data_IF_668796543671
#
_entry.id   IF_668796543671
#
_cell.length_a   1.000
_cell.length_b   1.000
_cell.length_c   1.000
_cell.angle_alpha   90.00
_cell.angle_beta   90.00
_cell.angle_gamma   90.00
#
_symmetry.space_group_name_H-M   'P 1'
#
loop_
_entity.id
_entity.type
_entity.pdbx_description
1 polymer ?
#
# COMPACT_ATOMS: atom_id res chain seq x y z
N UNK A 1 8.61 22.94 -12.79
CA UNK A 1 7.19 23.14 -12.95
C UNK A 1 6.66 23.14 -11.40
N UNK A 2 6.79 24.18 -11.17
CA UNK A 2 5.64 24.05 -9.64
C UNK A 2 4.61 23.62 -9.32
N UNK A 3 4.09 22.24 -9.04
CA UNK A 3 3.23 21.81 -8.93
C UNK A 3 2.72 21.98 -7.99
N UNK A 4 1.81 22.62 -7.16
CA UNK A 4 1.52 23.16 -5.90
C UNK A 4 0.12 23.63 -6.33
N UNK A 5 -0.68 22.38 -6.45
CA UNK A 5 -1.87 22.68 -6.56
C UNK A 5 -2.11 23.59 -4.93
N UNK A 6 -3.32 24.25 -5.52
CA UNK A 6 -3.92 25.28 -3.86
C UNK A 6 -4.81 23.83 -3.44
N UNK A 7 -4.15 23.92 -1.97
CA UNK A 7 -4.86 23.22 -1.27
C UNK A 7 -6.88 22.60 -1.12
N UNK A 8 -7.50 24.01 -1.62
CA UNK A 8 -8.83 23.50 -1.57
C UNK A 8 -9.27 23.15 -2.92
N UNK A 9 -8.36 23.03 -3.77
CA UNK A 9 -8.55 22.30 -5.13
C UNK A 9 -8.25 20.71 -4.85
N UNK A 10 -7.22 20.66 -4.08
CA UNK A 10 -6.68 19.71 -3.88
C UNK A 10 -7.74 18.41 -2.81
N UNK A 11 -8.37 19.00 -1.96
CA UNK A 11 -9.67 18.45 -1.25
C UNK A 11 -10.84 18.45 -2.03
N UNK A 12 -11.36 18.93 -2.90
CA UNK A 12 -12.11 19.28 -3.57
C UNK A 12 -12.12 17.26 -4.64
N UNK A 13 -10.70 17.51 -5.42
CA UNK A 13 -10.39 16.52 -5.65
C UNK A 13 -10.69 15.35 -5.41
N UNK A 14 -10.12 15.38 -4.69
CA UNK A 14 -9.48 13.46 -3.47
C UNK A 14 -11.24 13.15 -3.08
N UNK A 15 -12.05 14.47 -3.01
CA UNK A 15 -13.18 13.93 -2.06
C UNK A 15 -13.77 13.41 -3.25
N UNK A 16 -13.78 13.89 -4.41
CA UNK A 16 -14.38 13.50 -5.75
C UNK A 16 -14.22 11.76 -5.98
N UNK A 17 -12.91 11.88 -5.66
CA UNK A 17 -12.02 10.42 -6.27
C UNK A 17 -12.89 9.26 -5.40
N UNK A 18 -12.62 9.93 -3.72
CA UNK A 18 -13.18 8.99 -2.61
C UNK A 18 -14.44 8.61 -2.86
N UNK A 19 -15.51 9.35 -3.50
CA UNK A 19 -16.93 9.09 -3.99
C UNK A 19 -17.25 8.56 -4.56
N UNK A 20 -16.49 8.10 -5.84
CA UNK A 20 -16.30 7.32 -6.90
C UNK A 20 -16.28 6.22 -6.86
N UNK A 21 -14.63 6.05 -5.70
CA UNK A 21 -14.39 4.70 -5.46
C UNK A 21 -15.24 4.01 -4.58
N UNK A 22 -15.97 5.06 -3.70
CA UNK A 22 -17.08 4.32 -2.29
C UNK A 22 -18.14 3.41 -3.06
N UNK A 23 -19.04 4.37 -4.22
CA UNK A 23 -19.74 3.81 -5.39
C UNK A 23 -19.41 2.61 -5.67
N UNK A 24 -17.89 2.31 -6.27
CA UNK A 24 -17.59 1.47 -6.88
C UNK A 24 -17.18 -0.31 -5.49
N UNK A 25 -17.07 0.55 -4.53
CA UNK A 25 -16.86 -0.29 -3.34
C UNK A 25 -17.87 -0.78 -3.31
N UNK A 26 -19.49 -0.18 -3.46
CA UNK A 26 -20.68 -0.68 -2.71
C UNK A 26 -21.00 -1.59 -3.91
N UNK A 27 -20.55 -1.91 -5.19
CA UNK A 27 -21.13 -2.98 -5.96
C UNK A 27 -20.67 -4.24 -5.66
N UNK A 28 -19.19 -4.27 -4.61
CA UNK A 28 -18.95 -5.49 -4.54
C UNK A 28 -19.92 -6.40 -3.65
N UNK A 29 -19.96 -7.88 -4.16
CA UNK A 29 -20.16 -9.02 -3.17
C UNK A 29 -19.11 -9.09 -1.99
N UNK A 30 -19.73 -9.44 -0.90
CA UNK A 30 -18.60 -9.88 0.79
C UNK A 30 -17.51 -9.05 0.56
N UNK A 31 -17.46 -7.52 0.79
CA UNK A 31 -16.48 -6.71 1.22
C UNK A 31 -15.95 -7.24 2.77
N UNK A 32 -14.79 -6.94 2.58
CA UNK A 32 -13.99 -7.36 4.12
C UNK A 32 -14.34 -6.03 5.37
N UNK A 33 -15.01 -6.82 6.21
CA UNK A 33 -15.41 -6.53 7.72
C UNK A 33 -14.78 -6.81 8.90
N UNK A 34 -14.11 -5.69 9.21
CA UNK A 34 -13.30 -6.47 10.33
C UNK A 34 -13.76 -5.22 11.76
N UNK A 35 -14.64 -5.74 12.64
CA UNK A 35 -15.04 -4.90 14.03
C UNK A 35 -15.85 -4.21 13.57
N UNK A 36 -16.89 -4.49 12.75
CA UNK A 36 -17.88 -3.53 11.88
C UNK A 36 -17.11 -2.02 11.32
N UNK A 37 -15.86 -2.21 10.61
CA UNK A 37 -15.40 -1.26 10.11
C UNK A 37 -15.19 -2.37 8.59
N UNK A 38 -15.28 -1.13 7.38
CA UNK A 38 -15.14 -2.29 5.68
C UNK A 38 -13.57 -1.23 6.12
N UNK A 39 -13.21 -2.24 5.59
CA UNK A 39 -11.37 -2.47 4.91
C UNK A 39 -11.52 -2.43 3.00
N UNK A 40 -10.61 -2.05 2.63
CA UNK A 40 -10.39 -1.71 1.23
C UNK A 40 -9.59 -2.48 1.33
N UNK A 41 -9.34 -3.50 0.06
CA UNK A 41 -8.45 -4.60 -0.81
C UNK A 41 -8.04 -3.84 -1.43
N UNK A 42 -6.86 -5.16 -1.54
CA UNK A 42 -5.34 -4.42 -2.50
C UNK A 42 -5.99 -3.84 -3.85
N UNK A 43 -6.79 -4.52 -4.75
CA UNK A 43 -7.63 -4.32 -5.59
C UNK A 43 -8.28 -2.79 -5.83
N UNK A 44 -8.80 -2.26 -4.87
CA UNK A 44 -8.88 -1.02 -4.39
C UNK A 44 -8.25 0.29 -4.73
N UNK A 45 -7.04 -0.21 -3.18
CA UNK A 45 -5.80 0.61 -3.99
C UNK A 45 -5.26 0.74 -4.76
N UNK A 46 -5.21 -0.20 -5.79
CA UNK A 46 -4.68 -0.03 -7.53
C UNK A 46 -5.54 0.71 -8.10
N UNK A 47 -7.27 0.79 -8.02
CA UNK A 47 -8.22 1.61 -9.02
C UNK A 47 -7.78 2.96 -8.30
N UNK A 48 -7.67 2.83 -6.69
CA UNK A 48 -7.59 4.72 -6.53
C UNK A 48 -6.32 4.65 -6.97
N UNK A 49 -5.24 4.21 -6.89
CA UNK A 49 -3.99 4.94 -7.77
C UNK A 49 -3.94 4.99 -9.38
N UNK A 50 -4.70 4.28 -10.03
CA UNK A 50 -5.34 4.27 -11.52
C UNK A 50 -5.67 5.77 -11.85
N UNK A 51 -6.44 6.10 -10.75
CA UNK A 51 -7.18 7.81 -11.05
C UNK A 51 -6.71 8.45 -11.13
N UNK A 52 -5.39 8.26 -10.71
CA UNK A 52 -4.13 9.24 -10.32
C UNK A 52 -3.03 9.10 -11.80
N UNK A 53 -3.48 8.46 -12.34
CA UNK A 53 -2.45 7.71 -13.06
C UNK A 53 -0.91 7.02 -12.23
N UNK A 54 -0.88 6.31 -11.78
CA UNK A 54 -0.18 6.02 -10.78
C UNK A 54 -0.73 4.38 -10.53
N UNK A 55 0.70 3.67 -10.77
CA UNK A 55 0.67 2.39 -9.99
C UNK A 55 1.64 1.84 -9.22
N UNK A 56 1.84 0.69 -8.41
CA UNK A 56 2.63 0.13 -7.90
C UNK A 56 3.58 -1.22 -8.98
N UNK A 57 4.69 -0.66 -8.01
CA UNK A 57 5.95 -1.70 -8.04
C UNK A 57 6.27 -2.56 -7.12
N UNK A 58 6.05 -4.08 -6.94
CA UNK A 58 6.39 -4.36 -5.68
C UNK A 58 8.05 -4.98 -6.14
N UNK A 59 8.47 -4.90 -4.96
CA UNK A 59 9.96 -5.87 -4.93
C UNK A 59 9.87 -7.24 -4.08
N UNK A 60 10.83 -7.80 -4.37
CA UNK A 60 11.34 -9.20 -3.59
C UNK A 60 11.52 -8.76 -2.07
N UNK A 61 11.05 -9.72 -1.37
CA UNK A 61 11.12 -9.52 0.35
C UNK A 61 12.62 -10.29 0.61
N UNK A 62 13.67 -9.07 0.99
CA UNK A 62 15.06 -9.90 1.51
C UNK A 62 15.33 -9.84 2.62
N UNK A 63 16.05 -10.92 2.66
CA UNK A 63 16.40 -11.20 4.44
C UNK A 63 17.19 -10.02 4.73
N UNK A 64 17.11 -9.86 6.22
CA UNK A 64 17.67 -8.46 6.57
C UNK A 64 18.28 -9.06 8.02
N UNK A 65 19.46 -8.17 8.45
CA UNK A 65 19.75 -8.71 10.19
C UNK A 65 20.12 -7.06 10.42
N UNK A 66 19.35 -6.48 11.49
CA UNK A 66 19.83 -5.27 12.10
C UNK A 66 19.67 -5.55 13.57
N UNK A 67 20.77 -5.03 14.57
CA UNK A 67 21.33 -4.77 15.90
C UNK A 67 20.97 -6.50 16.13
N UNK A 68 21.97 -7.42 15.54
CA UNK A 68 21.48 -9.03 16.23
C UNK A 68 19.57 -9.16 15.99
N UNK A 69 18.94 -8.41 15.46
CA UNK A 69 17.70 -9.28 14.92
C UNK A 69 17.52 -9.16 13.44
N UNK A 70 17.28 -10.71 12.87
CA UNK A 70 16.39 -11.15 11.83
C UNK A 70 15.55 -10.97 11.17
N UNK A 71 15.28 -10.88 9.98
CA UNK A 71 14.02 -10.66 9.62
C UNK A 71 13.78 -10.81 8.41
N UNK A 72 12.59 -9.89 7.51
CA UNK A 72 12.84 -9.64 6.34
C UNK A 72 12.24 -8.14 5.97
N UNK A 73 12.75 -7.56 4.85
CA UNK A 73 12.33 -6.43 4.26
C UNK A 73 11.58 -6.31 3.44
N UNK A 74 10.64 -5.83 2.60
CA UNK A 74 9.93 -5.37 1.34
C UNK A 74 9.92 -4.02 1.57
N UNK A 75 9.81 -4.07 -0.11
CA UNK A 75 9.73 -2.69 -0.93
C UNK A 75 8.50 -2.63 -1.99
N UNK A 76 7.86 -0.99 -1.75
CA UNK A 76 6.87 -1.13 -3.03
C UNK A 76 7.19 0.25 -3.22
N UNK A 77 7.40 0.52 -4.89
CA UNK A 77 7.57 2.40 -5.50
C UNK A 77 6.22 2.29 -5.76
N UNK A 78 5.66 3.74 -6.25
CA UNK A 78 4.82 4.83 -6.64
C UNK A 78 5.43 4.90 -7.98
N UNK A 79 4.81 4.35 -9.29
CA UNK A 79 5.10 4.35 -10.28
C UNK A 79 4.38 5.22 -11.29
N UNK A 80 4.54 6.41 -11.82
CA UNK A 80 3.91 6.81 -13.05
C UNK A 80 3.51 5.74 -14.18
N UNK A 81 2.43 5.85 -14.88
CA UNK A 81 2.40 5.23 -15.64
C UNK A 81 2.55 5.59 -16.78
N UNK A 82 2.42 7.04 -17.16
CA UNK A 82 3.05 7.33 -18.46
C UNK A 82 4.20 7.09 -19.01
N UNK A 83 5.48 7.20 -17.96
CA UNK A 83 6.57 7.08 -18.41
C UNK A 83 7.61 6.42 -17.38
N UNK A 84 7.07 5.54 -16.25
CA UNK A 84 7.46 4.23 -15.29
C UNK A 84 8.09 5.31 -14.33
N UNK A 85 8.22 6.65 -14.07
CA UNK A 85 9.27 7.29 -13.25
C UNK A 85 8.37 6.99 -11.94
N UNK A 86 9.57 6.80 -11.02
CA UNK A 86 9.23 5.97 -9.35
C UNK A 86 8.86 8.15 -8.80
N UNK A 87 8.31 8.15 -8.01
CA UNK A 87 7.50 9.13 -7.29
C UNK A 87 7.05 9.27 -5.54
N UNK A 88 7.45 8.03 -5.69
CA UNK A 88 7.65 7.83 -4.25
C UNK A 88 7.49 5.95 -3.36
N UNK A 89 7.45 5.72 -2.74
CA UNK A 89 7.41 4.03 -2.00
C UNK A 89 7.13 4.49 -0.94
N UNK A 90 7.10 3.04 -0.33
CA UNK A 90 7.06 2.64 1.17
C UNK A 90 7.83 1.43 1.26
N UNK A 91 8.23 1.11 2.98
CA UNK A 91 9.28 0.11 2.91
C UNK A 91 8.38 -0.96 4.40
N UNK A 92 8.85 -2.21 4.70
CA UNK A 92 8.39 -2.18 5.61
C UNK A 92 8.89 -3.77 6.15
N UNK A 93 8.66 -3.93 7.08
CA UNK A 93 9.69 -4.77 7.95
C UNK A 93 8.63 -5.76 9.13
N UNK A 94 9.52 -7.13 8.89
CA UNK A 94 8.75 -8.03 9.74
C UNK A 94 10.06 -8.97 10.88
N UNK A 95 10.39 -8.24 11.77
CA UNK A 95 11.20 -8.97 12.64
C UNK A 95 11.23 -9.77 13.21
N UNK A 96 12.04 -11.02 13.98
CA UNK A 96 11.94 -12.25 14.65
C UNK A 96 11.99 -11.75 16.01
N UNK A 97 12.29 -10.60 16.33
CA UNK A 97 12.17 -9.83 17.67
C UNK A 97 10.47 -9.51 17.78
N UNK A 98 9.42 -9.28 17.03
CA UNK A 98 8.83 -9.24 17.15
C UNK A 98 7.73 -10.22 17.91
N UNK A 99 6.50 -9.97 18.79
CA UNK A 99 6.11 -10.89 20.15
C UNK A 99 5.20 -11.83 18.97
N UNK A 100 4.55 -11.40 17.72
CA UNK A 100 3.93 -12.69 17.18
C UNK A 100 4.66 -13.50 16.01
N UNK A 101 5.93 -13.11 15.98
CA UNK A 101 6.86 -13.66 14.63
C UNK A 101 7.92 -14.18 14.95
N UNK A 102 8.72 -14.00 16.11
CA UNK A 102 10.00 -15.10 16.85
C UNK A 102 10.14 -16.30 16.32
N UNK A 103 8.47 -16.87 16.51
CA UNK A 103 8.76 -18.17 15.89
C UNK A 103 8.14 -18.96 14.61
N UNK A 104 7.91 -17.95 13.76
CA UNK A 104 7.61 -18.07 12.32
C UNK A 104 8.11 -18.63 11.40
N UNK A 105 7.72 -19.91 10.46
CA UNK A 105 8.72 -19.98 9.49
C UNK A 105 9.08 -18.77 8.48
N UNK A 106 10.25 -18.72 7.63
CA UNK A 106 10.82 -17.61 7.09
C UNK A 106 9.73 -17.36 5.92
N UNK A 107 9.00 -18.27 5.10
CA UNK A 107 7.68 -17.53 4.56
C UNK A 107 6.93 -17.00 4.88
N UNK A 108 6.75 -17.24 5.77
CA UNK A 108 5.66 -16.53 6.81
C UNK A 108 5.86 -14.98 6.81
N UNK A 109 7.25 -15.02 7.59
CA UNK A 109 8.21 -13.88 7.88
C UNK A 109 8.48 -12.70 6.54
N UNK A 110 8.62 -13.69 5.93
CA UNK A 110 8.71 -12.86 4.07
C UNK A 110 7.02 -12.46 3.55
N UNK A 111 6.38 -13.15 3.72
CA UNK A 111 5.09 -12.46 3.20
C UNK A 111 4.10 -11.51 3.88
N UNK A 112 4.85 -10.99 5.28
CA UNK A 112 4.31 -10.68 6.08
C UNK A 112 4.94 -8.82 6.02
N UNK A 113 5.93 -9.22 5.77
CA UNK A 113 7.24 -7.85 5.16
C UNK A 113 6.61 -7.11 3.86
#
# INVERSE_FOLDING_TARGET
MNVQIQPEIAIKQGRQSILILKKLLDTKNNPIMIKRKRYIEYGDWITLANFYGISVKTHEAEPVEIFDTRGFKARADLIKIENGTIIGGAEAYCLDNEKNWKHKDYFQMASMA
#
